data_IF_642304514986
#
_entry.id   IF_642304514986
#
_cell.length_a   1.000
_cell.length_b   1.000
_cell.length_c   1.000
_cell.angle_alpha   90.00
_cell.angle_beta   90.00
_cell.angle_gamma   90.00
#
_symmetry.space_group_name_H-M   'P 1'
#
loop_
_entity.id
_entity.type
_entity.pdbx_description
1 polymer ?
#
# COMPACT_ATOMS: atom_id res chain seq x y z
N UNK A 1 2.32 23.43 1.81
CA UNK A 1 2.63 23.47 0.21
C UNK A 1 2.92 21.36 0.22
N UNK A 2 1.90 20.78 0.22
CA UNK A 2 1.84 18.95 0.18
C UNK A 2 2.00 18.71 -0.97
N UNK A 3 3.02 18.38 -2.03
CA UNK A 3 3.10 18.29 -3.66
C UNK A 3 1.64 16.97 -3.98
N UNK A 4 0.95 17.80 -4.55
CA UNK A 4 -0.46 16.73 -4.51
C UNK A 4 -0.17 15.67 -5.74
N UNK A 5 0.91 15.09 -5.40
CA UNK A 5 1.11 13.81 -6.63
C UNK A 5 1.70 12.35 -5.19
N UNK A 6 0.58 11.66 -4.98
CA UNK A 6 1.24 10.70 -4.51
C UNK A 6 2.38 9.71 -5.08
N UNK A 7 3.28 9.51 -3.66
CA UNK A 7 5.10 8.98 -3.85
C UNK A 7 4.60 7.85 -3.90
N UNK A 8 5.79 6.67 -4.65
CA UNK A 8 5.75 5.24 -4.98
C UNK A 8 5.73 5.30 -3.97
N UNK A 9 6.34 5.53 -2.25
CA UNK A 9 5.85 4.48 -1.41
C UNK A 9 4.41 4.40 -1.27
N UNK A 10 3.97 5.59 -1.29
CA UNK A 10 2.77 5.40 -0.84
C UNK A 10 1.32 5.24 -1.92
N UNK A 11 2.13 5.17 -2.76
CA UNK A 11 1.15 4.32 -3.88
C UNK A 11 1.41 2.52 -3.71
N UNK A 12 2.74 2.39 -3.17
CA UNK A 12 2.90 0.87 -2.63
C UNK A 12 2.18 0.37 -1.42
N UNK A 13 2.27 1.63 -0.46
CA UNK A 13 0.84 1.02 0.84
C UNK A 13 -0.23 1.03 0.27
N UNK A 14 -0.66 2.05 -0.24
CA UNK A 14 -2.24 1.67 -0.83
C UNK A 14 -2.70 0.56 -1.56
N UNK A 15 -1.55 -0.31 -2.47
CA UNK A 15 -1.71 -1.57 -3.02
C UNK A 15 -1.70 -2.75 -2.33
N UNK A 16 -0.51 -2.52 -1.04
CA UNK A 16 -0.53 -3.85 -0.27
C UNK A 16 -1.56 -3.56 0.53
N UNK A 17 -2.08 -2.32 0.87
CA UNK A 17 -3.39 -2.34 2.13
C UNK A 17 -4.70 -2.72 1.76
N UNK A 18 -4.89 -2.36 -0.16
CA UNK A 18 -6.08 -2.74 -0.56
C UNK A 18 -6.16 -4.32 -0.20
N UNK A 19 -4.74 -4.68 -0.97
CA UNK A 19 -4.18 -6.68 -1.12
C UNK A 19 -5.01 -7.30 0.28
N UNK A 20 -4.10 -6.39 1.77
CA UNK A 20 -4.61 -6.66 2.74
C UNK A 20 -5.72 -6.90 3.21
N UNK A 21 -6.74 -5.79 2.68
CA UNK A 21 -7.97 -6.01 2.89
C UNK A 21 -8.87 -6.68 2.45
N UNK A 22 -8.56 -7.05 1.31
CA UNK A 22 -9.52 -8.15 0.09
C UNK A 22 -8.86 -9.46 1.01
N UNK A 23 -7.89 -9.70 1.19
CA UNK A 23 -7.45 -11.11 1.47
C UNK A 23 -8.37 -11.40 3.36
N UNK A 24 -8.38 -10.39 4.11
CA UNK A 24 -9.08 -10.63 5.24
C UNK A 24 -10.48 -10.42 5.15
N UNK A 25 -11.34 -9.72 4.15
CA UNK A 25 -12.61 -9.88 4.08
C UNK A 25 -12.99 -10.94 3.49
N UNK A 26 -12.35 -11.90 2.32
CA UNK A 26 -12.54 -12.64 1.09
C UNK A 26 -11.75 -13.96 1.18
N UNK A 27 -10.60 -14.04 2.42
CA UNK A 27 -9.73 -14.75 2.31
C UNK A 27 -8.59 -15.05 1.16
N UNK A 28 -9.02 -14.71 -0.27
CA UNK A 28 -7.93 -14.82 -1.48
C UNK A 28 -8.80 -13.48 -1.65
N UNK A 29 -7.40 -12.06 -2.24
CA UNK A 29 -7.42 -11.55 -3.11
C UNK A 29 -7.10 -11.61 -4.47
N UNK A 30 -8.62 -10.69 -4.92
CA UNK A 30 -8.70 -10.74 -6.08
C UNK A 30 -8.05 -10.08 -7.22
N UNK A 31 -6.88 -9.81 -8.59
CA UNK A 31 -6.86 -8.76 -8.89
C UNK A 31 -7.54 -7.91 -9.15
N UNK A 32 -9.15 -8.19 -10.05
CA UNK A 32 -10.03 -7.43 -10.57
C UNK A 32 -10.56 -6.38 -9.16
N UNK A 33 -11.33 -6.33 -8.32
CA UNK A 33 -11.28 -5.76 -6.78
C UNK A 33 -10.08 -5.26 -6.50
N UNK A 34 -9.08 -5.79 -6.42
CA UNK A 34 -7.76 -4.89 -5.72
C UNK A 34 -7.88 -3.32 -6.99
N UNK A 35 -8.19 -3.54 -8.38
CA UNK A 35 -8.11 -2.68 -9.27
C UNK A 35 -9.05 -1.53 -9.09
N UNK A 36 -10.01 -2.37 -8.41
CA UNK A 36 -11.49 -1.01 -8.12
C UNK A 36 -10.96 -0.32 -6.93
N UNK A 37 -9.98 -1.14 -5.89
CA UNK A 37 -10.48 -0.02 -4.67
C UNK A 37 -9.08 0.73 -4.91
N UNK A 38 -7.81 0.54 -5.85
CA UNK A 38 -6.22 0.93 -5.60
C UNK A 38 -6.93 2.36 -6.59
N UNK A 39 -8.07 2.88 -7.26
CA UNK A 39 -7.93 4.22 -7.97
C UNK A 39 -6.83 4.36 -8.47
N UNK A 40 -6.65 3.55 -9.11
CA UNK A 40 -5.03 3.54 -10.16
C UNK A 40 -5.94 2.94 -11.57
N UNK A 41 -5.04 3.23 -12.60
CA UNK A 41 -5.16 2.62 -14.14
C UNK A 41 -4.59 1.10 -14.11
N UNK A 42 -5.27 0.21 -14.91
CA UNK A 42 -5.02 -0.83 -15.01
C UNK A 42 -3.43 -1.26 -15.16
N UNK A 43 -2.81 -0.77 -16.15
CA UNK A 43 -1.16 -0.54 -16.12
C UNK A 43 -0.46 -0.22 -15.28
N UNK A 44 -0.74 1.16 -14.26
CA UNK A 44 -0.37 1.39 -13.52
C UNK A 44 -0.41 0.94 -12.03
N UNK A 45 -1.34 -0.29 -11.73
CA UNK A 45 -0.94 -1.18 -10.69
C UNK A 45 -0.47 -2.49 -11.16
N UNK A 46 -0.13 -2.82 -12.14
CA UNK A 46 0.37 -3.89 -13.21
C UNK A 46 1.80 -3.52 -12.57
N UNK A 47 2.00 -2.43 -13.20
CA UNK A 47 3.89 -2.23 -13.29
C UNK A 47 4.12 -1.96 -11.63
N UNK A 48 3.37 -1.12 -10.86
CA UNK A 48 3.60 -1.33 -9.16
C UNK A 48 3.81 -2.99 -8.71
N UNK A 49 2.57 -3.57 -9.20
CA UNK A 49 2.31 -5.09 -8.90
C UNK A 49 3.83 -5.87 -8.70
N UNK A 50 4.65 -5.56 -10.16
CA UNK A 50 5.43 -6.32 -10.69
C UNK A 50 6.55 -6.06 -10.12
N UNK A 51 6.77 -4.58 -9.90
CA UNK A 51 7.64 -4.11 -8.83
C UNK A 51 7.76 -4.61 -7.35
N UNK A 52 6.21 -4.41 -6.75
CA UNK A 52 6.29 -5.13 -5.46
C UNK A 52 6.97 -6.79 -5.03
N UNK A 53 6.70 -7.46 -6.47
CA UNK A 53 7.17 -9.16 -6.29
C UNK A 53 8.67 -8.90 -6.40
N UNK A 54 8.69 -7.97 -7.57
CA UNK A 54 10.73 -7.91 -7.48
C UNK A 54 11.47 -7.52 -6.27
N UNK A 55 10.52 -7.04 -5.31
CA UNK A 55 10.97 -6.68 -3.96
C UNK A 55 10.34 -7.58 -2.96
N UNK A 56 10.02 -8.87 -3.73
CA UNK A 56 9.27 -9.78 -2.64
C UNK A 56 8.64 -9.18 -1.35
N UNK A 57 7.40 -8.40 -1.85
CA UNK A 57 6.71 -8.15 -1.06
C UNK A 57 5.38 -8.35 -1.02
N UNK A 58 5.09 -9.40 -2.11
CA UNK A 58 4.06 -10.06 -3.07
C UNK A 58 4.38 -11.38 -3.43
N UNK A 59 3.50 -11.86 -3.63
CA UNK A 59 3.38 -13.02 -4.41
C UNK A 59 2.33 -12.64 -5.36
N UNK A 60 2.71 -12.50 -6.80
CA UNK A 60 1.75 -12.02 -7.77
C UNK A 60 0.68 -13.62 -8.18
N UNK A 61 1.08 -14.86 -7.78
CA UNK A 61 0.87 -15.91 -8.20
C UNK A 61 -0.36 -16.28 -7.07
N UNK A 62 -1.01 -15.82 -5.96
CA UNK A 62 -1.87 -15.90 -5.10
C UNK A 62 -1.95 -14.64 -4.79
N UNK A 63 -1.59 -13.61 -5.15
CA UNK A 63 -1.69 -11.82 -5.12
C UNK A 63 -2.21 -11.76 -3.37
N UNK A 64 -0.74 -12.54 -2.87
CA UNK A 64 -0.78 -12.41 -0.94
C UNK A 64 0.69 -11.70 -1.12
N UNK A 65 0.41 -11.24 0.26
CA UNK A 65 1.54 -10.59 0.83
C UNK A 65 2.56 -11.27 1.55
N UNK A 66 3.81 -10.75 1.31
CA UNK A 66 4.70 -11.78 1.63
C UNK A 66 5.20 -11.37 3.48
N UNK A 67 5.83 -11.56 4.17
CA UNK A 67 6.86 -11.45 5.70
C UNK A 67 6.72 -9.86 5.44
N UNK A 68 8.00 -9.55 4.16
CA UNK A 68 8.26 -8.48 3.73
C UNK A 68 7.23 -6.95 3.47
N UNK A 69 6.36 -7.67 3.09
CA UNK A 69 5.50 -6.88 2.52
C UNK A 69 4.31 -6.38 3.78
N UNK A 70 4.35 -7.02 5.01
CA UNK A 70 3.72 -7.04 5.99
C UNK A 70 4.65 -6.51 6.77
N UNK A 71 5.81 -6.50 6.81
CA UNK A 71 7.08 -5.40 7.42
C UNK A 71 6.62 -3.86 7.07
N UNK A 72 6.92 -3.88 5.32
CA UNK A 72 6.33 -2.89 5.17
C UNK A 72 5.32 -1.69 5.29
N UNK A 73 4.33 -2.53 5.61
CA UNK A 73 3.14 -1.92 6.12
C UNK A 73 3.08 -1.33 7.62
N UNK A 74 3.95 -2.58 8.22
CA UNK A 74 3.88 -2.08 9.71
C UNK A 74 4.90 -0.54 9.69
N UNK A 75 6.14 -0.71 9.04
CA UNK A 75 6.82 0.84 9.26
C UNK A 75 6.51 1.79 8.51
N UNK A 76 5.44 1.98 7.48
CA UNK A 76 5.02 2.58 6.94
C UNK A 76 3.76 3.62 7.92
N UNK A 77 3.26 2.68 8.72
CA UNK A 77 2.26 3.22 9.48
C UNK A 77 2.83 3.83 10.38
N UNK A 78 4.23 3.85 11.27
CA UNK A 78 4.93 4.22 11.93
C UNK A 78 5.18 5.49 11.72
N UNK A 79 6.11 5.52 9.92
CA UNK A 79 5.86 6.86 9.72
C UNK A 79 4.96 7.53 9.74
N UNK A 80 3.99 7.34 9.48
CA UNK A 80 2.44 8.16 9.11
C UNK A 80 2.26 8.76 10.65
N UNK A 81 2.51 7.57 11.95
CA UNK A 81 1.82 8.26 13.11
C UNK A 81 3.07 8.96 13.51
N UNK A 82 3.83 8.94 13.25
CA UNK A 82 4.76 9.81 13.69
C UNK A 82 4.71 11.51 13.10
N UNK A 83 5.03 11.14 11.99
CA UNK A 83 3.95 12.64 11.16
C UNK A 83 2.69 13.50 11.50
N UNK A 84 1.46 12.60 12.00
CA UNK A 84 0.70 13.15 12.72
C UNK A 84 0.96 13.38 14.25
N UNK A 85 1.74 12.80 14.59
CA UNK A 85 2.17 13.54 16.23
C UNK A 85 2.50 14.36 15.95
N UNK A 86 4.05 14.91 15.33
CA UNK A 86 4.76 16.12 14.76
C UNK A 86 3.67 16.99 14.51
N UNK A 87 2.66 16.67 13.52
CA UNK A 87 1.78 17.66 13.02
C UNK A 87 0.82 18.26 14.22
N UNK A 88 0.59 17.81 14.89
CA UNK A 88 -0.71 17.74 16.16
C UNK A 88 0.31 18.90 17.44
N UNK A 89 1.53 18.01 17.57
CA UNK A 89 2.28 18.87 18.30
C UNK A 89 2.44 20.67 17.90
N UNK A 90 2.89 20.74 16.31
CA UNK A 90 3.58 21.57 16.06
C UNK A 90 2.61 22.41 15.10
N UNK A 91 1.08 22.38 14.99
CA UNK A 91 -0.24 23.10 14.23
C UNK A 91 -1.16 23.06 15.23
N UNK A 92 -0.95 23.20 16.13
CA UNK A 92 -2.60 23.13 17.57
C UNK A 92 -1.82 24.72 17.69
N UNK A 93 -1.16 25.67 17.36
CA UNK A 93 -1.62 27.09 17.69
C UNK A 93 -2.24 27.76 16.93
#
# INVERSE_FOLDING_TARGET
MLNNRRGKLEIFFDILNAISHESLENGVARPTRVHNRSKLSYDKMQSNLNELEKLHMISKSSLSITKKGRGFLADYNKIKDLQAKIERVYFTR
#
